data_IF_666288675474
#
_entry.id   IF_666288675474
#
_cell.length_a   1.000
_cell.length_b   1.000
_cell.length_c   1.000
_cell.angle_alpha   90.00
_cell.angle_beta   90.00
_cell.angle_gamma   90.00
#
_symmetry.space_group_name_H-M   'P 1'
#
loop_
_entity.id
_entity.type
_entity.pdbx_description
1 polymer ?
#
# COMPACT_ATOMS: atom_id res chain seq x y z
N UNK A 1 9.75 -59.04 -28.08
CA UNK A 1 10.18 -58.12 -28.97
C UNK A 1 9.56 -57.07 -29.42
N UNK A 2 8.17 -56.87 -28.81
CA UNK A 2 7.47 -56.13 -29.10
C UNK A 2 7.45 -54.62 -28.30
N UNK A 3 7.69 -54.97 -27.09
CA UNK A 3 7.44 -54.23 -26.05
C UNK A 3 8.89 -53.46 -25.79
N UNK A 4 9.78 -53.74 -26.41
CA UNK A 4 11.21 -53.52 -26.61
C UNK A 4 10.94 -52.14 -27.50
N UNK A 5 10.24 -52.15 -28.69
CA UNK A 5 10.15 -51.26 -29.68
C UNK A 5 9.21 -50.25 -28.95
N UNK A 6 8.06 -50.45 -28.84
CA UNK A 6 7.30 -50.01 -27.70
C UNK A 6 7.44 -48.90 -26.43
N UNK A 7 8.97 -49.28 -25.56
CA UNK A 7 9.51 -48.16 -24.95
C UNK A 7 10.18 -47.42 -25.63
N UNK A 8 10.88 -48.08 -26.87
CA UNK A 8 11.86 -47.38 -27.89
C UNK A 8 11.29 -45.91 -27.99
N UNK A 9 10.20 -46.18 -28.85
CA UNK A 9 9.21 -44.90 -28.96
C UNK A 9 8.84 -44.10 -27.99
N UNK A 10 8.02 -44.24 -26.80
CA UNK A 10 7.62 -43.76 -25.80
C UNK A 10 8.66 -42.73 -25.64
N UNK A 11 9.74 -43.47 -25.25
CA UNK A 11 11.47 -42.31 -24.62
C UNK A 11 11.34 -41.53 -25.90
N UNK A 12 11.58 -41.71 -26.95
CA UNK A 12 11.77 -40.61 -27.97
C UNK A 12 10.73 -39.68 -28.17
N UNK A 13 9.11 -39.90 -28.43
CA UNK A 13 8.53 -38.77 -27.88
C UNK A 13 8.58 -37.86 -26.33
N UNK A 14 9.22 -38.78 -25.74
CA UNK A 14 9.29 -38.05 -24.20
C UNK A 14 10.38 -36.98 -24.45
N UNK A 15 11.60 -37.45 -25.24
CA UNK A 15 12.80 -36.83 -25.38
C UNK A 15 12.45 -35.48 -26.20
N UNK A 16 11.43 -35.80 -26.90
CA UNK A 16 11.24 -34.86 -28.41
C UNK A 16 10.36 -33.16 -27.35
N UNK A 17 9.64 -33.70 -26.48
CA UNK A 17 8.75 -33.38 -25.80
C UNK A 17 9.05 -32.42 -24.52
N UNK A 18 10.82 -33.12 -24.44
CA UNK A 18 11.48 -32.25 -23.14
C UNK A 18 11.95 -31.43 -24.02
N UNK A 19 12.47 -31.61 -25.39
CA UNK A 19 13.30 -30.73 -25.60
C UNK A 19 12.48 -29.37 -26.19
N UNK A 20 10.99 -29.95 -26.35
CA UNK A 20 9.92 -28.40 -26.74
C UNK A 20 9.73 -28.06 -25.82
N UNK A 21 9.56 -28.65 -24.41
CA UNK A 21 9.56 -27.77 -23.01
C UNK A 21 10.67 -26.81 -23.02
N UNK A 22 11.91 -27.32 -23.29
CA UNK A 22 13.48 -26.47 -23.04
C UNK A 22 13.67 -25.52 -23.88
N UNK A 23 12.99 -25.53 -25.18
CA UNK A 23 13.19 -24.77 -26.15
C UNK A 23 12.00 -23.21 -25.90
N UNK A 24 10.94 -23.73 -25.29
CA UNK A 24 9.99 -22.82 -24.96
C UNK A 24 10.07 -21.76 -23.53
N UNK A 25 10.93 -23.04 -22.59
CA UNK A 25 11.71 -21.88 -21.67
C UNK A 25 12.42 -21.37 -21.79
N UNK A 26 13.36 -21.12 -22.84
CA UNK A 26 14.48 -19.99 -23.16
C UNK A 26 13.58 -19.43 -23.92
N UNK A 27 12.64 -19.72 -24.78
CA UNK A 27 11.85 -17.91 -25.68
C UNK A 27 11.52 -17.63 -24.23
N UNK A 28 11.10 -17.77 -23.48
CA UNK A 28 10.19 -17.17 -22.09
C UNK A 28 11.29 -16.36 -21.51
N UNK A 29 12.36 -17.05 -21.08
CA UNK A 29 13.22 -16.26 -20.17
C UNK A 29 13.85 -15.21 -21.22
N UNK A 30 14.15 -15.74 -22.56
CA UNK A 30 14.98 -14.22 -23.37
C UNK A 30 13.48 -12.92 -23.36
N UNK A 31 12.37 -13.24 -23.57
CA UNK A 31 11.69 -12.55 -23.32
C UNK A 31 11.54 -12.14 -22.08
N UNK A 32 11.27 -12.49 -21.21
CA UNK A 32 12.02 -12.07 -19.78
C UNK A 32 12.58 -11.19 -19.30
N UNK A 33 13.90 -11.27 -19.84
CA UNK A 33 15.09 -10.42 -19.71
C UNK A 33 15.29 -9.73 -20.52
N UNK A 34 14.78 -9.97 -21.70
CA UNK A 34 14.60 -8.59 -22.86
C UNK A 34 13.65 -7.51 -22.38
N UNK A 35 12.62 -7.80 -21.44
CA UNK A 35 11.46 -7.18 -20.69
C UNK A 35 12.00 -6.22 -19.57
N UNK A 36 13.12 -6.78 -18.49
CA UNK A 36 13.55 -6.51 -17.34
C UNK A 36 14.52 -5.51 -18.37
N UNK A 37 15.40 -5.42 -19.01
CA UNK A 37 16.21 -4.90 -19.52
C UNK A 37 15.67 -3.42 -19.90
N UNK A 38 14.34 -3.21 -20.67
CA UNK A 38 14.16 -2.28 -21.22
C UNK A 38 12.88 -1.42 -19.99
N UNK A 39 12.76 -2.47 -19.15
CA UNK A 39 11.92 -1.29 -17.78
C UNK A 39 13.45 -0.52 -17.20
N UNK A 40 14.22 -1.78 -16.65
CA UNK A 40 15.66 -0.92 -16.31
C UNK A 40 15.92 0.16 -17.35
N UNK A 41 15.68 0.49 -18.13
CA UNK A 41 16.52 1.45 -19.03
C UNK A 41 15.33 2.55 -19.05
N UNK A 42 14.06 2.34 -19.43
CA UNK A 42 13.08 3.18 -19.04
C UNK A 42 13.20 4.09 -17.34
N UNK A 43 13.21 3.00 -16.52
CA UNK A 43 13.69 3.69 -14.73
C UNK A 43 14.70 4.21 -14.93
N UNK A 44 15.90 4.51 -15.43
CA UNK A 44 17.35 4.87 -15.43
C UNK A 44 16.55 6.55 -16.37
N UNK A 45 16.10 6.58 -17.59
CA UNK A 45 15.32 7.63 -18.37
C UNK A 45 14.96 8.45 -17.34
N UNK A 46 13.85 8.04 -16.86
CA UNK A 46 13.07 8.83 -16.08
C UNK A 46 13.99 9.35 -14.74
N UNK A 47 14.67 8.58 -13.94
CA UNK A 47 15.38 8.75 -13.02
C UNK A 47 16.12 10.26 -13.32
N UNK A 48 16.57 9.99 -14.78
CA UNK A 48 17.36 10.90 -14.83
C UNK A 48 16.68 12.53 -15.44
N UNK A 49 15.92 12.45 -15.98
CA UNK A 49 14.78 13.69 -16.71
C UNK A 49 14.61 13.95 -15.11
N UNK A 50 14.20 13.20 -14.20
CA UNK A 50 13.71 14.37 -12.31
C UNK A 50 14.90 14.42 -12.05
N UNK A 51 16.00 14.05 -11.95
CA UNK A 51 16.99 14.26 -11.12
C UNK A 51 17.72 15.79 -12.28
N UNK A 52 17.49 16.13 -13.51
CA UNK A 52 17.54 17.50 -14.43
C UNK A 52 16.03 18.13 -13.93
N UNK A 53 15.56 17.99 -13.91
CA UNK A 53 14.14 18.71 -13.23
C UNK A 53 13.86 19.66 -12.21
N UNK A 54 14.44 18.71 -11.20
CA UNK A 54 14.66 18.65 -10.34
C UNK A 54 16.32 20.22 -9.56
N UNK A 55 17.31 19.69 -10.64
CA UNK A 55 18.28 20.99 -10.79
C UNK A 55 18.08 21.81 -10.99
N UNK A 56 17.10 22.16 -12.08
CA UNK A 56 16.73 23.05 -12.75
C UNK A 56 15.62 23.87 -11.66
N UNK A 57 14.97 23.35 -10.61
CA UNK A 57 13.79 23.94 -9.92
C UNK A 57 14.73 24.60 -8.91
N UNK A 58 15.87 23.95 -8.44
CA UNK A 58 16.89 24.38 -7.29
C UNK A 58 17.54 25.64 -7.82
N UNK A 59 18.23 25.45 -9.27
CA UNK A 59 18.76 26.45 -10.01
C UNK A 59 17.96 27.93 -9.85
N UNK A 60 16.33 27.56 -10.62
CA UNK A 60 15.49 29.00 -10.12
C UNK A 60 15.39 29.17 -8.97
N UNK A 61 14.57 28.74 -7.98
CA UNK A 61 14.63 28.98 -6.48
C UNK A 61 15.73 29.37 -6.00
N UNK A 62 16.81 28.71 -6.32
CA UNK A 62 18.49 29.76 -5.69
C UNK A 62 18.38 31.32 -6.40
N UNK A 63 18.03 30.96 -7.84
CA UNK A 63 18.11 32.73 -8.21
C UNK A 63 16.77 33.57 -7.94
N UNK A 64 15.92 33.19 -7.40
CA UNK A 64 14.85 34.18 -7.04
C UNK A 64 15.46 34.24 -5.79
N UNK A 65 15.59 33.34 -4.66
CA UNK A 65 16.41 34.09 -3.65
C UNK A 65 17.32 35.06 -3.27
N UNK A 66 18.53 34.60 -4.26
CA UNK A 66 19.05 35.89 -4.48
C UNK A 66 18.78 37.12 -5.13
N UNK A 67 17.61 37.24 -5.99
CA UNK A 67 17.10 38.26 -6.92
C UNK A 67 16.37 38.73 -5.69
N UNK A 68 15.29 38.07 -4.71
CA UNK A 68 14.51 38.58 -3.97
C UNK A 68 15.04 39.30 -2.75
N UNK A 69 16.47 39.37 -3.05
CA UNK A 69 17.29 40.59 -1.83
C UNK A 69 17.30 41.48 -2.05
N UNK A 70 15.92 42.20 -1.65
CA UNK A 70 14.72 43.39 -1.48
C UNK A 70 15.07 43.40 0.55
N UNK A 71 15.37 44.49 0.57
CA UNK A 71 16.22 45.15 1.86
C UNK A 71 17.15 44.00 2.89
N UNK A 72 18.35 44.80 3.33
CA UNK A 72 19.50 44.63 4.42
C UNK A 72 18.30 43.73 5.52
N UNK A 73 17.31 44.71 5.75
CA UNK A 73 16.48 44.55 6.91
C UNK A 73 15.70 43.08 7.05
N UNK A 74 14.95 42.48 6.18
CA UNK A 74 14.24 40.92 6.02
C UNK A 74 15.61 40.28 6.10
N UNK A 75 16.76 40.28 5.73
CA UNK A 75 17.56 39.52 5.93
C UNK A 75 18.19 39.40 7.23
N UNK A 76 18.39 40.27 8.14
CA UNK A 76 18.26 40.78 9.32
C UNK A 76 17.46 40.02 10.19
N UNK A 77 16.17 40.24 9.93
CA UNK A 77 15.00 39.82 10.76
C UNK A 77 15.21 38.24 10.72
N UNK A 78 15.64 37.87 9.21
CA UNK A 78 15.49 36.22 9.05
C UNK A 78 16.62 35.70 9.80
N UNK A 79 17.81 36.15 9.68
CA UNK A 79 18.84 35.30 10.66
C UNK A 79 18.87 35.47 11.96
N UNK A 80 18.05 36.72 12.97
CA UNK A 80 17.51 36.71 13.98
C UNK A 80 16.30 35.47 14.42
N UNK A 81 15.60 35.85 13.15
CA UNK A 81 14.19 34.24 13.31
C UNK A 81 15.12 33.04 13.63
N UNK A 82 15.98 32.81 12.93
CA UNK A 82 16.66 31.80 12.25
C UNK A 82 17.86 31.31 13.81
N UNK A 83 18.35 32.24 14.38
CA UNK A 83 18.96 32.34 15.79
C UNK A 83 18.40 31.70 16.91
N UNK A 84 17.26 32.26 17.06
CA UNK A 84 15.97 32.02 17.76
C UNK A 84 15.82 30.57 17.79
N UNK A 85 15.57 30.30 16.43
CA UNK A 85 15.17 28.95 16.41
C UNK A 85 16.33 28.00 16.35
N UNK A 86 17.52 28.13 16.00
CA UNK A 86 18.94 27.05 16.32
C UNK A 86 19.04 27.20 18.19
N UNK A 87 18.65 27.84 18.77
CA UNK A 87 18.94 28.26 20.37
C UNK A 87 17.62 27.33 20.74
N UNK A 88 16.30 26.80 20.21
CA UNK A 88 15.35 26.36 20.74
C UNK A 88 16.17 24.71 20.70
N UNK A 89 16.03 24.34 19.73
CA UNK A 89 16.58 23.32 18.94
C UNK A 89 17.79 22.79 19.86
N UNK A 90 18.60 23.59 19.66
CA UNK A 90 19.93 23.04 20.72
C UNK A 90 19.64 22.89 22.61
N UNK A 91 18.62 23.86 23.20
CA UNK A 91 17.92 23.05 24.14
C UNK A 91 17.06 21.91 24.16
N UNK A 92 16.47 21.84 23.01
CA UNK A 92 15.64 20.71 22.88
C UNK A 92 16.92 19.72 22.85
N UNK A 93 17.40 19.71 22.18
CA UNK A 93 18.63 18.33 22.21
C UNK A 93 19.66 18.42 23.00
N UNK A 94 19.23 19.08 23.97
CA UNK A 94 20.19 19.32 25.39
C UNK A 94 19.16 18.29 26.34
N UNK A 95 18.13 18.76 26.07
CA UNK A 95 17.12 18.29 27.53
C UNK A 95 17.02 16.39 26.47
N UNK A 96 16.86 16.15 25.25
CA UNK A 96 16.94 14.92 25.09
C UNK A 96 18.11 14.27 25.16
N UNK A 97 19.42 14.65 25.66
CA UNK A 97 20.64 14.37 26.02
C UNK A 97 20.79 14.11 27.72
N UNK A 98 20.10 15.28 28.28
CA UNK A 98 20.30 14.73 29.45
C UNK A 98 19.06 13.48 29.85
N UNK A 99 18.00 13.59 29.38
CA UNK A 99 17.26 11.95 29.40
C UNK A 99 17.82 10.82 28.88
N UNK A 100 18.58 11.31 27.77
CA UNK A 100 19.87 9.67 28.14
C UNK A 100 21.06 9.57 28.78
N UNK A 101 21.35 10.49 29.24
CA UNK A 101 22.45 10.16 29.97
C UNK A 101 21.33 9.46 31.49
N UNK A 102 20.57 10.10 31.89
CA UNK A 102 19.88 8.93 33.17
C UNK A 102 19.53 7.69 32.86
N UNK A 103 18.93 7.65 31.57
CA UNK A 103 18.92 5.86 30.81
C UNK A 103 20.25 5.21 30.90
N UNK A 104 21.24 5.72 30.88
CA UNK A 104 22.66 4.90 30.40
C UNK A 104 23.50 4.40 32.14
N UNK A 105 22.52 4.67 32.87
CA UNK A 105 22.97 4.51 34.39
C UNK A 105 22.36 2.91 34.94
N UNK A 106 21.62 2.55 34.02
CA UNK A 106 20.54 1.13 34.27
C UNK A 106 21.49 0.48 33.76
N UNK A 107 21.62 -1.02 34.62
CA UNK A 107 23.14 -1.91 34.92
C UNK A 107 22.75 -3.06 33.51
N UNK A 108 23.25 -3.23 32.22
CA UNK A 108 23.43 -3.83 31.27
C UNK A 108 23.75 -5.34 31.98
N UNK A 109 22.60 -6.21 31.39
CA UNK A 109 23.16 -7.42 31.79
C UNK A 109 24.33 -8.36 30.60
N UNK A 110 25.02 -9.11 30.76
CA UNK A 110 26.38 -9.81 30.09
C UNK A 110 25.37 -10.36 29.41
N UNK A 111 26.16 -10.93 28.32
CA UNK A 111 26.30 -11.69 27.04
C UNK A 111 26.64 -13.14 27.82
N UNK A 112 25.49 -14.19 27.68
CA UNK A 112 26.29 -15.52 26.67
C UNK A 112 25.07 -16.62 26.92
N UNK A 113 25.17 -17.41 25.60
CA UNK A 113 24.62 -18.35 25.38
C UNK A 113 22.87 -18.23 24.93
N UNK A 114 22.50 -17.91 23.75
CA UNK A 114 21.49 -19.68 23.72
C UNK A 114 20.62 -20.13 24.46
N UNK A 115 19.50 -20.42 24.05
CA UNK A 115 18.53 -20.81 25.15
C UNK A 115 17.93 -20.23 26.49
N UNK A 116 17.13 -20.37 26.62
CA UNK A 116 15.89 -19.80 27.41
C UNK A 116 16.58 -18.84 28.33
N UNK A 117 15.46 -17.68 28.85
CA UNK A 117 13.88 -17.86 29.04
C UNK A 117 13.33 -16.45 28.82
N UNK A 118 12.25 -16.63 28.02
CA UNK A 118 11.38 -15.28 27.68
C UNK A 118 10.74 -15.73 29.38
N UNK A 119 10.41 -14.63 29.71
CA UNK A 119 9.48 -14.40 31.30
C UNK A 119 8.03 -14.68 31.01
N UNK A 120 7.54 -16.06 31.43
CA UNK A 120 6.25 -16.61 31.42
C UNK A 120 5.11 -15.83 31.57
N UNK A 121 4.72 -15.50 30.18
CA UNK A 121 3.38 -14.81 29.87
C UNK A 121 2.62 -15.85 29.63
N UNK A 122 1.28 -15.52 29.83
CA UNK A 122 0.10 -17.14 30.85
C UNK A 122 0.02 -18.00 29.49
N UNK A 123 0.24 -19.29 30.03
CA UNK A 123 0.07 -20.41 29.16
C UNK A 123 -1.15 -20.36 28.12
N UNK A 124 -0.47 -20.52 26.68
CA UNK A 124 -1.52 -20.35 25.53
C UNK A 124 -2.38 -21.75 25.97
N UNK A 125 -4.29 -20.75 26.04
CA UNK A 125 -5.07 -21.67 26.11
C UNK A 125 -5.60 -21.50 24.53
N UNK A 126 -4.42 -23.12 24.38
CA UNK A 126 -5.22 -23.76 22.95
C UNK A 126 -6.85 -23.82 22.76
N UNK A 127 -7.40 -22.55 22.50
CA UNK A 127 -9.08 -23.21 22.70
C UNK A 127 -9.26 -23.95 21.34
N UNK A 128 -10.37 -25.12 21.43
CA UNK A 128 -10.30 -25.29 20.37
C UNK A 128 -11.98 -25.60 19.71
N UNK A 129 -11.75 -24.12 19.75
CA UNK A 129 -13.12 -23.43 19.55
C UNK A 129 -13.56 -22.92 17.78
N UNK A 130 -14.31 -22.61 17.72
CA UNK A 130 -14.53 -22.24 16.32
C UNK A 130 -14.07 -20.76 15.98
N UNK A 131 -13.02 -20.57 15.02
CA UNK A 131 -12.80 -19.17 14.47
C UNK A 131 -13.54 -18.34 14.22
N UNK A 132 -13.26 -16.56 14.87
CA UNK A 132 -14.58 -16.14 14.49
C UNK A 132 -13.95 -14.51 14.24
N UNK A 133 -14.15 -13.98 13.57
CA UNK A 133 -13.80 -12.74 12.96
C UNK A 133 -13.35 -12.18 14.10
N UNK A 134 -12.15 -11.31 14.31
CA UNK A 134 -11.20 -10.63 15.16
C UNK A 134 -10.45 -11.43 16.23
N UNK A 135 -10.87 -12.91 15.91
CA UNK A 135 -9.57 -13.65 16.69
C UNK A 135 -8.09 -12.97 16.22
N UNK A 136 -7.22 -13.73 16.84
CA UNK A 136 -5.82 -13.73 16.63
C UNK A 136 -5.87 -15.60 16.40
N UNK A 137 -5.16 -15.92 15.12
CA UNK A 137 -5.03 -16.98 15.11
C UNK A 137 -3.20 -16.97 14.51
N UNK A 138 -2.65 -18.44 14.67
CA UNK A 138 -1.31 -18.26 14.50
C UNK A 138 -1.66 -19.64 12.98
N UNK A 139 -1.10 -18.99 11.50
CA UNK A 139 -1.05 -19.37 10.67
C UNK A 139 0.40 -20.42 10.53
N UNK A 140 -0.52 -21.77 10.37
CA UNK A 140 0.99 -22.85 10.01
C UNK A 140 1.32 -23.11 11.39
N UNK A 141 2.44 -23.59 11.29
CA UNK A 141 3.71 -24.48 12.37
C UNK A 141 4.46 -23.54 12.48
N UNK A 142 4.34 -22.03 11.65
CA UNK A 142 5.64 -21.23 11.33
C UNK A 142 5.46 -19.73 12.52
N UNK A 143 4.92 -20.01 13.24
CA UNK A 143 4.64 -18.60 14.60
C UNK A 143 4.36 -17.84 14.19
N UNK A 144 3.71 -17.72 12.29
CA UNK A 144 3.49 -16.01 12.56
C UNK A 144 1.76 -16.15 13.07
N UNK A 145 1.69 -14.47 13.43
CA UNK A 145 -0.16 -14.09 13.79
C UNK A 145 -0.32 -13.37 12.96
N UNK A 146 -1.88 -13.75 13.19
CA UNK A 146 -2.54 -12.74 12.21
C UNK A 146 -3.60 -12.60 12.51
N UNK A 147 -4.85 -12.16 11.85
CA UNK A 147 -6.05 -11.62 12.54
C UNK A 147 -7.31 -11.86 11.29
N UNK A 148 -8.08 -12.84 12.06
CA UNK A 148 -9.65 -12.53 10.99
C UNK A 148 -9.78 -11.94 10.39
N UNK A 149 -9.83 -11.64 9.70
CA UNK A 149 -11.10 -10.30 8.84
C UNK A 149 -12.25 -11.01 8.34
N UNK A 150 -12.52 -12.06 7.59
CA UNK A 150 -13.32 -12.62 6.79
C UNK A 150 -13.41 -14.31 6.67
N UNK A 151 -14.86 -14.67 6.46
CA UNK A 151 -15.14 -16.16 6.17
C UNK A 151 -15.85 -15.88 4.78
N UNK A 152 -15.50 -16.76 4.06
CA UNK A 152 -16.69 -17.51 2.75
C UNK A 152 -16.30 -19.05 2.53
N UNK A 153 -17.61 -19.50 3.08
CA UNK A 153 -17.68 -21.18 2.82
C UNK A 153 -16.58 -21.42 3.92
N UNK A 154 -15.73 -22.07 2.87
CA UNK A 154 -14.61 -22.70 3.64
C UNK A 154 -13.07 -22.39 3.22
N UNK A 155 -12.92 -20.66 3.24
CA UNK A 155 -11.88 -20.48 3.54
C UNK A 155 -11.94 -18.89 4.41
N UNK A 156 -11.29 -19.12 5.42
CA UNK A 156 -10.78 -17.94 5.92
C UNK A 156 -9.54 -16.59 5.68
N UNK A 157 -9.78 -15.61 5.24
CA UNK A 157 -9.51 -14.29 5.27
C UNK A 157 -8.20 -14.02 6.16
N UNK A 158 -6.98 -14.31 6.45
CA UNK A 158 -6.47 -13.47 7.49
C UNK A 158 -5.64 -12.58 7.00
N UNK A 159 -5.32 -11.23 7.98
CA UNK A 159 -4.09 -10.38 7.60
C UNK A 159 -3.03 -10.54 8.80
N UNK A 160 -1.82 -10.67 7.89
CA UNK A 160 -0.54 -11.02 8.45
C UNK A 160 0.28 -10.18 8.40
N UNK A 161 -0.01 -8.46 9.49
CA UNK A 161 0.71 -7.26 8.77
C UNK A 161 0.12 -6.75 7.39
N UNK A 162 0.90 -6.26 6.84
CA UNK A 162 0.12 -5.43 6.13
C UNK A 162 -0.44 -6.38 4.68
N UNK A 163 -0.43 -7.99 4.66
CA UNK A 163 -1.03 -8.79 4.08
C UNK A 163 -2.37 -10.07 3.92
N UNK A 164 -3.10 -9.85 3.36
CA UNK A 164 -4.40 -10.61 3.38
C UNK A 164 -4.58 -11.74 2.30
N UNK A 165 -4.62 -12.84 2.89
CA UNK A 165 -4.77 -14.11 2.47
C UNK A 165 -5.72 -14.85 2.66
N UNK A 166 -6.23 -15.48 1.61
CA UNK A 166 -7.42 -16.29 1.73
C UNK A 166 -6.18 -17.70 1.93
N UNK A 167 -6.97 -18.96 3.44
CA UNK A 167 -6.51 -20.16 3.55
C UNK A 167 -7.35 -21.02 3.71
N UNK A 168 -7.37 -21.99 4.09
CA UNK A 168 -8.00 -23.03 4.54
C UNK A 168 -8.28 -22.90 6.31
N UNK A 169 -9.41 -23.48 6.84
CA UNK A 169 -9.64 -23.29 8.77
C UNK A 169 -8.56 -24.73 9.15
N UNK A 170 -7.74 -25.20 8.59
CA UNK A 170 -7.18 -26.45 9.26
C UNK A 170 -5.82 -25.86 9.26
N UNK A 171 -5.60 -25.02 8.52
CA UNK A 171 -3.74 -24.29 8.86
C UNK A 171 -3.79 -23.25 9.73
N UNK A 172 -4.95 -22.73 10.39
CA UNK A 172 -5.20 -22.07 11.30
C UNK A 172 -5.45 -22.62 13.24
N UNK A 173 -4.87 -22.14 13.65
CA UNK A 173 -4.84 -22.02 15.26
C UNK A 173 -5.31 -21.03 15.76
N UNK A 174 -6.38 -20.97 16.61
CA UNK A 174 -6.85 -19.75 17.60
C UNK A 174 -5.90 -19.48 18.75
N UNK A 175 -5.49 -18.46 18.97
CA UNK A 175 -4.17 -18.21 19.93
C UNK A 175 -4.87 -16.81 21.08
N UNK A 176 -5.57 -16.87 20.37
CA UNK A 176 -6.47 -15.08 21.34
C UNK A 176 -7.28 -14.05 20.66
N UNK A 177 -7.51 -13.32 21.73
CA UNK A 177 -8.44 -12.18 21.06
C UNK A 177 -7.44 -11.06 20.43
N UNK A 178 -7.33 -10.57 19.19
CA UNK A 178 -6.59 -9.77 18.77
C UNK A 178 -6.55 -8.10 19.65
N UNK A 179 -5.63 -7.74 20.13
CA UNK A 179 -5.79 -5.82 20.83
C UNK A 179 -5.80 -5.52 19.62
N UNK A 180 -7.29 -4.34 19.04
CA UNK A 180 -7.44 -3.57 17.83
C UNK A 180 -6.28 -2.92 17.73
N UNK A 181 -5.35 -3.15 16.94
CA UNK A 181 -4.34 -2.19 16.15
C UNK A 181 -5.18 -0.74 15.53
N UNK A 182 -4.62 0.54 15.60
CA UNK A 182 -5.52 0.99 15.18
C UNK A 182 -5.93 1.40 13.58
N UNK A 183 -5.98 0.16 12.64
CA UNK A 183 -6.16 -0.11 11.88
C UNK A 183 -7.71 0.09 11.30
N UNK A 184 -8.32 0.84 11.11
CA UNK A 184 -10.04 0.97 10.80
C UNK A 184 -10.79 -0.21 10.40
N UNK A 185 -11.71 -0.87 11.84
CA UNK A 185 -12.29 -1.68 11.71
C UNK A 185 -13.48 -1.54 10.35
N UNK A 186 -13.53 -2.30 9.72
CA UNK A 186 -14.89 -2.28 8.89
C UNK A 186 -15.77 -3.01 9.36
N UNK A 187 -16.82 -2.43 9.93
CA UNK A 187 -17.67 -3.12 9.88
C UNK A 187 -18.50 -3.48 8.47
N UNK A 188 -18.38 -5.18 8.13
CA UNK A 188 -19.37 -5.32 7.49
C UNK A 188 -20.94 -5.41 7.24
N UNK A 189 -21.41 -4.29 7.09
CA UNK A 189 -23.01 -4.24 7.20
C UNK A 189 -23.28 -5.08 5.91
N UNK A 190 -23.91 -6.21 6.30
CA UNK A 190 -24.29 -6.32 4.58
C UNK A 190 -25.16 -5.48 3.84
N UNK A 191 -25.10 -5.22 2.69
CA UNK A 191 -26.44 -4.53 2.00
C UNK A 191 -27.08 -5.40 1.22
N UNK A 192 -28.55 -5.06 1.45
CA UNK A 192 -29.80 -5.32 1.13
C UNK A 192 -29.06 -5.67 -0.61
N UNK A 193 -29.30 -7.14 -0.71
CA UNK A 193 -29.76 -7.96 -1.75
C UNK A 193 -29.39 -7.76 -3.63
N UNK A 194 -31.19 -6.80 -3.49
CA UNK A 194 -31.37 -6.29 -4.53
C UNK A 194 -30.97 -5.21 -5.40
N UNK A 195 -29.64 -4.92 -5.30
CA UNK A 195 -28.74 -3.74 -5.83
C UNK A 195 -27.38 -4.28 -6.01
N UNK A 196 -27.11 -4.72 -7.36
CA UNK A 196 -26.13 -5.51 -8.14
C UNK A 196 -24.85 -5.02 -7.13
N UNK A 197 -23.37 -5.51 -7.38
CA UNK A 197 -22.66 -5.02 -6.42
C UNK A 197 -21.79 -3.51 -7.10
N UNK A 198 -21.97 -2.62 -6.60
CA UNK A 198 -21.44 -1.14 -6.28
C UNK A 198 -19.80 -1.44 -6.81
N UNK A 199 -19.60 -0.78 -7.75
CA UNK A 199 -18.17 -0.91 -8.28
C UNK A 199 -17.26 0.38 -7.84
N UNK A 200 -16.19 -0.49 -7.18
CA UNK A 200 -15.05 0.38 -6.76
C UNK A 200 -14.38 1.54 -8.04
N UNK A 201 -14.95 1.51 -8.82
CA UNK A 201 -14.24 2.30 -10.00
C UNK A 201 -15.50 3.07 -10.92
N UNK A 202 -15.33 4.50 -11.03
CA UNK A 202 -16.30 5.23 -12.22
C UNK A 202 -15.45 5.42 -13.21
N UNK A 203 -15.46 5.34 -14.78
CA UNK A 203 -15.01 5.85 -15.76
C UNK A 203 -15.88 7.25 -15.95
N UNK A 204 -15.16 8.56 -16.38
CA UNK A 204 -15.89 9.40 -16.98
C UNK A 204 -14.87 9.43 -18.05
N UNK A 205 -14.14 8.99 -18.88
CA UNK A 205 -13.34 8.86 -19.81
C UNK A 205 -14.39 9.17 -21.12
N UNK A 206 -14.22 10.34 -22.25
CA UNK A 206 -15.14 10.74 -23.02
C UNK A 206 -16.42 11.23 -23.10
N UNK A 207 -16.62 11.56 -21.40
CA UNK A 207 -18.13 12.60 -21.19
C UNK A 207 -17.89 13.69 -20.97
N UNK A 208 -18.83 14.33 -21.58
CA UNK A 208 -18.48 15.74 -20.77
C UNK A 208 -18.97 16.28 -19.91
N UNK A 209 -18.60 17.75 -19.40
CA UNK A 209 -17.96 17.55 -18.16
C UNK A 209 -19.31 17.90 -17.44
N UNK A 210 -20.68 18.33 -17.93
CA UNK A 210 -21.66 18.20 -16.79
C UNK A 210 -22.53 16.85 -16.64
N UNK A 211 -22.09 15.98 -17.71
CA UNK A 211 -22.52 14.80 -17.60
C UNK A 211 -21.92 13.59 -16.68
N UNK A 212 -20.62 14.22 -16.41
CA UNK A 212 -20.10 13.41 -15.65
C UNK A 212 -20.43 14.16 -14.60
N UNK A 213 -20.42 15.01 -14.40
CA UNK A 213 -20.55 15.79 -13.21
C UNK A 213 -21.50 15.27 -12.15
N UNK A 214 -23.12 14.97 -12.79
CA UNK A 214 -23.73 14.12 -12.17
C UNK A 214 -24.05 12.84 -11.70
N UNK A 215 -23.13 12.46 -13.03
CA UNK A 215 -22.96 11.03 -12.42
C UNK A 215 -21.88 10.45 -11.57
N UNK A 216 -20.72 11.39 -11.08
CA UNK A 216 -20.18 11.36 -9.95
C UNK A 216 -20.88 11.60 -9.22
N UNK A 217 -21.90 12.65 -9.31
CA UNK A 217 -22.81 13.03 -7.27
C UNK A 217 -23.57 11.65 -7.25
N UNK A 218 -24.04 10.61 -8.41
CA UNK A 218 -24.97 9.92 -8.25
C UNK A 218 -24.76 8.36 -7.87
N UNK A 219 -22.88 8.75 -8.24
CA UNK A 219 -21.75 7.33 -7.88
C UNK A 219 -21.58 7.94 -6.33
N UNK A 220 -21.48 9.03 -5.86
CA UNK A 220 -21.02 8.71 -4.59
C UNK A 220 -21.83 8.37 -3.66
N UNK A 221 -23.26 8.57 -3.58
CA UNK A 221 -24.21 8.32 -2.90
C UNK A 221 -24.51 6.85 -3.01
N UNK A 222 -23.58 5.73 -4.29
CA UNK A 222 -24.46 5.04 -4.38
C UNK A 222 -23.18 4.14 -3.37
N UNK A 223 -21.85 4.81 -3.54
CA UNK A 223 -20.53 4.05 -2.35
C UNK A 223 -20.91 4.46 -0.95
N UNK A 224 -21.34 5.64 -0.55
CA UNK A 224 -22.05 5.65 0.72
C UNK A 224 -23.49 4.41 0.99
N UNK A 225 -23.90 5.03 0.20
CA UNK A 225 -25.15 3.28 0.49
C UNK A 225 -24.70 1.89 0.46
N UNK A 226 -23.69 1.48 -0.34
CA UNK A 226 -22.78 0.30 -0.53
C UNK A 226 -21.35 0.01 0.97
N UNK A 227 -21.86 1.24 1.55
CA UNK A 227 -20.38 1.40 2.74
C UNK A 227 -18.87 1.44 2.03
N UNK A 228 -18.79 1.74 0.99
CA UNK A 228 -17.41 1.72 0.68
C UNK A 228 -16.79 2.66 1.29
N UNK A 229 -15.67 2.08 1.47
CA UNK A 229 -14.89 3.24 2.17
C UNK A 229 -14.16 3.87 1.50
N UNK A 230 -13.64 3.60 0.24
CA UNK A 230 -13.15 4.41 -1.10
C UNK A 230 -13.31 3.71 -2.68
N UNK A 231 -13.05 4.77 -3.21
CA UNK A 231 -13.13 4.47 -4.99
C UNK A 231 -12.48 5.02 -6.02
N UNK A 232 -12.20 4.69 -7.20
CA UNK A 232 -11.32 5.19 -7.79
C UNK A 232 -12.30 5.80 -9.49
N UNK A 233 -11.93 7.49 -9.51
CA UNK A 233 -12.32 8.34 -10.57
C UNK A 233 -11.46 8.51 -11.58
N UNK A 234 -11.51 7.63 -12.68
CA UNK A 234 -11.25 7.71 -13.85
C UNK A 234 -11.44 8.25 -15.25
N UNK A 235 -10.95 9.82 -14.78
CA UNK A 235 -11.13 10.96 -15.62
C UNK A 235 -10.46 11.32 -16.58
N UNK A 236 -8.95 10.43 -17.21
CA UNK A 236 -8.05 10.31 -18.12
C UNK A 236 -6.85 11.83 -18.22
N UNK A 237 -5.59 11.70 -18.55
CA UNK A 237 -5.13 13.51 -18.37
C UNK A 237 -5.73 14.04 -19.53
N UNK A 238 -6.19 14.07 -20.48
CA UNK A 238 -6.55 15.17 -21.45
C UNK A 238 -5.62 16.90 -21.04
N UNK A 239 -6.75 16.99 -21.36
CA UNK A 239 -6.93 18.70 -21.49
C UNK A 239 -7.05 19.10 -19.92
N UNK A 240 -7.10 18.50 -18.45
CA UNK A 240 -7.58 18.77 -17.33
C UNK A 240 -8.77 18.98 -17.11
N UNK A 241 -9.81 19.05 -18.19
CA UNK A 241 -10.82 19.88 -17.77
C UNK A 241 -12.18 18.67 -17.40
N UNK A 242 -12.00 17.76 -17.21
CA UNK A 242 -12.72 16.86 -16.25
C UNK A 242 -11.86 16.28 -15.02
N UNK A 243 -11.03 16.41 -14.74
CA UNK A 243 -9.52 16.48 -13.53
C UNK A 243 -10.02 17.86 -12.83
N UNK A 244 -10.48 18.79 -13.45
CA UNK A 244 -10.71 19.97 -12.56
C UNK A 244 -11.81 20.00 -11.93
N UNK A 245 -12.68 19.60 -12.95
CA UNK A 245 -14.29 19.46 -12.74
C UNK A 245 -14.46 18.32 -11.38
N UNK A 246 -13.73 17.39 -11.23
CA UNK A 246 -14.01 16.35 -10.47
C UNK A 246 -13.28 16.37 -8.94
N UNK A 247 -12.20 17.06 -9.23
CA UNK A 247 -11.52 17.82 -7.76
C UNK A 247 -12.61 18.62 -7.20
N UNK A 248 -12.48 19.89 -8.12
CA UNK A 248 -13.93 20.67 -7.62
C UNK A 248 -15.24 20.47 -6.73
N UNK A 249 -15.91 19.05 -7.59
CA UNK A 249 -17.05 18.82 -6.48
C UNK A 249 -16.25 17.90 -5.87
N UNK A 250 -15.46 16.91 -5.46
CA UNK A 250 -14.84 16.52 -4.34
C UNK A 250 -14.62 16.87 -3.01
N UNK A 251 -14.12 18.43 -3.84
CA UNK A 251 -13.91 19.31 -2.38
C UNK A 251 -14.83 19.70 -1.63
N UNK A 252 -15.72 19.48 -2.18
CA UNK A 252 -17.12 20.51 -1.47
C UNK A 252 -18.15 19.53 -1.10
N UNK A 253 -17.93 18.07 -1.47
CA UNK A 253 -18.65 17.13 -1.47
C UNK A 253 -19.08 16.63 0.55
N UNK A 254 -19.98 16.54 0.95
CA UNK A 254 -20.04 16.23 2.50
C UNK A 254 -20.32 14.46 2.98
N UNK A 255 -19.95 13.70 1.65
CA UNK A 255 -20.05 12.13 1.58
C UNK A 255 -18.28 11.93 1.52
N UNK A 256 -17.49 13.08 1.26
CA UNK A 256 -16.24 12.76 1.37
C UNK A 256 -15.00 13.38 2.13
N UNK A 257 -14.40 12.69 2.23
CA UNK A 257 -13.61 12.47 3.77
C UNK A 257 -11.68 13.01 3.29
N UNK A 258 -11.74 12.71 2.43
CA UNK A 258 -10.38 12.93 1.61
C UNK A 258 -10.15 12.80 0.22
N UNK A 259 -9.60 13.07 -0.72
CA UNK A 259 -9.47 12.59 -2.36
C UNK A 259 -7.87 13.31 -2.22
N UNK A 260 -7.22 12.01 -3.02
CA UNK A 260 -5.84 12.63 -3.65
C UNK A 260 -5.65 12.05 -5.17
N UNK A 261 -4.95 12.66 -5.95
CA UNK A 261 -4.10 11.63 -7.19
C UNK A 261 -3.92 10.48 -6.77
N UNK A 262 -4.38 9.99 -7.71
CA UNK A 262 -3.74 8.19 -7.94
C UNK A 262 -2.03 8.07 -7.85
N UNK A 263 -1.53 7.18 -7.54
CA UNK A 263 -0.27 6.48 -7.72
C UNK A 263 -0.07 6.21 -8.57
N UNK A 264 1.22 6.18 -9.23
CA UNK A 264 1.50 5.43 -10.81
C UNK A 264 1.00 4.42 -11.16
N UNK A 265 0.98 3.27 -9.73
CA UNK A 265 0.23 1.80 -10.17
C UNK A 265 -1.42 2.31 -10.02
N UNK A 266 -1.38 3.26 -9.53
CA UNK A 266 -3.25 3.03 -10.23
C UNK A 266 -3.55 4.33 -10.95
N UNK A 267 -2.80 4.16 -11.97
CA UNK A 267 -2.68 5.41 -12.66
C UNK A 267 -2.79 7.21 -12.75
N UNK A 268 -1.77 7.56 -12.09
CA UNK A 268 -1.30 8.66 -11.83
C UNK A 268 -1.99 9.61 -11.75
N UNK A 269 -1.84 10.87 -12.17
CA UNK A 269 -2.48 12.14 -12.88
C UNK A 269 -3.90 11.93 -13.30
N UNK A 270 -4.30 10.65 -14.17
CA UNK A 270 -5.07 10.34 -14.98
C UNK A 270 -6.48 9.83 -13.81
N UNK A 271 -6.52 9.37 -12.37
CA UNK A 271 -6.83 9.03 -11.53
C UNK A 271 -7.22 9.88 -9.96
N UNK A 272 -8.58 9.73 -9.88
CA UNK A 272 -8.16 10.40 -8.63
C UNK A 272 -9.21 9.28 -7.48
N UNK A 273 -8.11 9.34 -6.64
CA UNK A 273 -9.04 7.87 -5.31
C UNK A 273 -9.50 9.16 -4.39
N UNK A 274 -10.49 8.47 -4.23
CA UNK A 274 -11.87 9.52 -3.31
C UNK A 274 -11.87 8.43 -1.99
N UNK A 275 -11.52 9.23 -0.30
CA UNK A 275 -11.69 7.87 0.64
C UNK A 275 -13.50 8.65 1.18
N UNK A 276 -14.11 8.02 1.35
CA UNK A 276 -15.35 8.86 1.76
C UNK A 276 -15.60 8.69 3.56
N UNK A 277 -16.50 9.62 4.08
CA UNK A 277 -16.36 10.01 5.46
C UNK A 277 -17.24 8.91 5.99
N UNK A 278 -17.05 8.12 7.37
CA UNK A 278 -17.71 7.58 7.63
C UNK A 278 -18.42 8.05 8.55
N UNK A 279 -19.82 7.56 8.94
CA UNK A 279 -20.82 8.01 9.45
C UNK A 279 -21.04 6.88 11.20
#
# INVERSE_FOLDING_TARGET
MRGAKERERELEIALESARDRDKKLRERLDKIEASRDEQVAKAAAEAKLLLDTANRTLELTVKEIREQKASRESILAAKKKFAEQQEKVEQEAEQIEQRKKKRKTAPKPKKDSVFASVPAQPEAVQLDGPIEIGDEVLIGDGGVRGEVLAFKKDRVQVAAGSMKVWMAFTELRKVGRSKPSAHARVDIVQPDLDRGPVRTELKLIGKRAEEAASELEAYLEELALANLPFARIVHGKGTGTLRAMVQEKLKHHPLVAEYRFGEPSEGGDGVTVVQMSKD
#
